data_IF_953497234436
#
_entry.id   IF_953497234436
#
_cell.length_a   1.000
_cell.length_b   1.000
_cell.length_c   1.000
_cell.angle_alpha   90.00
_cell.angle_beta   90.00
_cell.angle_gamma   90.00
#
_symmetry.space_group_name_H-M   'P 1'
#
loop_
_entity.id
_entity.type
_entity.pdbx_description
1 polymer ?
#
# COMPACT_ATOMS: atom_id res chain seq x y z
N UNK A 1 -4.11 29.25 -30.13
CA UNK A 1 -5.51 29.35 -29.52
C UNK A 1 -6.51 28.56 -29.85
N UNK A 2 -6.30 28.91 -30.87
CA UNK A 2 -8.00 28.45 -32.05
C UNK A 2 -8.04 26.70 -32.28
N UNK A 3 -6.52 25.79 -32.14
CA UNK A 3 -6.70 24.67 -32.46
C UNK A 3 -7.43 23.90 -31.13
N UNK A 4 -7.19 24.23 -29.86
CA UNK A 4 -7.22 23.55 -28.87
C UNK A 4 -8.71 24.04 -29.24
N UNK A 5 -9.53 24.77 -29.17
CA UNK A 5 -10.76 25.24 -29.33
C UNK A 5 -11.12 24.48 -30.29
N UNK A 6 -10.69 23.75 -31.44
CA UNK A 6 -11.83 23.57 -32.10
C UNK A 6 -11.69 21.66 -32.19
N UNK A 7 -10.78 21.14 -30.84
CA UNK A 7 -10.80 19.88 -30.50
C UNK A 7 -11.70 19.08 -29.50
N UNK A 8 -12.01 20.48 -28.76
CA UNK A 8 -13.56 20.72 -27.42
C UNK A 8 -14.82 19.68 -28.06
N UNK A 9 -15.28 19.96 -29.17
CA UNK A 9 -16.69 19.18 -29.47
C UNK A 9 -16.08 17.61 -30.06
N UNK A 10 -15.10 16.89 -30.39
CA UNK A 10 -14.59 16.02 -30.65
C UNK A 10 -14.33 15.44 -29.04
N UNK A 11 -13.61 16.03 -28.21
CA UNK A 11 -13.21 15.38 -26.81
C UNK A 11 -14.53 15.15 -26.25
N UNK A 12 -15.46 16.22 -26.59
CA UNK A 12 -17.02 15.67 -25.89
C UNK A 12 -17.77 14.64 -26.33
N UNK A 13 -17.65 14.23 -27.04
CA UNK A 13 -17.89 12.66 -26.81
C UNK A 13 -17.53 11.68 -26.67
N UNK A 14 -16.10 11.84 -25.76
CA UNK A 14 -14.81 10.76 -25.28
C UNK A 14 -15.12 11.13 -23.74
N UNK A 15 -16.21 12.08 -23.37
CA UNK A 15 -16.36 12.34 -22.06
C UNK A 15 -15.96 11.64 -21.06
N UNK A 16 -16.99 10.34 -21.31
CA UNK A 16 -16.59 8.74 -20.08
C UNK A 16 -15.20 8.46 -20.29
N UNK A 17 -14.48 7.99 -21.33
CA UNK A 17 -12.85 7.93 -21.52
C UNK A 17 -12.04 8.68 -20.92
N UNK A 18 -12.32 10.11 -21.28
CA UNK A 18 -11.73 11.22 -20.62
C UNK A 18 -11.73 11.20 -19.23
N UNK A 19 -12.29 10.84 -18.71
CA UNK A 19 -13.16 10.53 -17.13
C UNK A 19 -12.73 9.45 -16.45
N UNK A 20 -12.85 8.04 -17.15
CA UNK A 20 -12.09 7.06 -16.54
C UNK A 20 -10.68 7.02 -16.38
N UNK A 21 -9.71 7.60 -17.85
CA UNK A 21 -8.64 8.03 -18.03
C UNK A 21 -8.11 8.44 -16.38
N UNK A 22 -8.15 9.32 -16.20
CA UNK A 22 -8.05 10.38 -15.21
C UNK A 22 -8.45 9.49 -13.99
N UNK A 23 -9.11 9.23 -13.90
CA UNK A 23 -9.37 7.84 -12.28
C UNK A 23 -8.92 6.64 -12.19
N UNK A 24 -8.23 6.29 -13.51
CA UNK A 24 -7.18 5.32 -13.64
C UNK A 24 -5.59 5.59 -13.41
N UNK A 25 -5.59 6.95 -14.09
CA UNK A 25 -4.50 7.77 -13.46
C UNK A 25 -4.03 8.15 -12.20
N UNK A 26 -5.30 8.30 -11.53
CA UNK A 26 -5.28 8.54 -9.93
C UNK A 26 -4.88 7.81 -9.20
N UNK A 27 -5.78 6.69 -9.30
CA UNK A 27 -5.56 5.22 -9.23
C UNK A 27 -3.84 4.76 -8.88
N UNK A 28 -3.52 4.84 -10.27
CA UNK A 28 -2.21 4.19 -10.65
C UNK A 28 -1.26 5.17 -9.50
N UNK A 29 -1.28 6.41 -9.63
CA UNK A 29 -0.60 6.83 -8.72
C UNK A 29 -0.67 6.65 -7.36
N UNK A 30 -2.17 6.21 -6.92
CA UNK A 30 -1.95 5.79 -5.42
C UNK A 30 -1.70 3.93 -5.13
N UNK A 31 -2.18 3.17 -5.79
CA UNK A 31 -1.47 1.90 -6.23
C UNK A 31 -0.08 1.93 -6.52
N UNK A 32 0.89 2.64 -6.49
CA UNK A 32 1.69 3.13 -6.77
C UNK A 32 2.34 3.51 -5.89
N UNK A 33 2.39 4.53 -5.04
CA UNK A 33 2.95 4.88 -3.73
C UNK A 33 2.46 3.96 -2.38
N UNK A 34 1.10 3.17 -2.45
CA UNK A 34 1.12 1.65 -1.67
C UNK A 34 2.28 0.64 -2.23
N UNK A 35 1.97 0.58 -3.55
CA UNK A 35 2.80 -0.44 -3.43
C UNK A 35 4.68 -0.61 -3.29
N UNK A 36 4.98 0.61 -3.01
CA UNK A 36 6.27 0.66 -2.43
C UNK A 36 5.82 0.80 -0.59
N UNK A 37 4.81 1.51 0.06
CA UNK A 37 5.11 1.18 1.49
C UNK A 37 4.60 -0.60 1.03
N UNK A 38 4.05 -1.02 0.74
CA UNK A 38 4.08 -2.43 0.89
C UNK A 38 5.35 -3.59 0.91
N UNK A 39 6.22 -2.69 0.25
CA UNK A 39 7.66 -3.22 -0.15
C UNK A 39 8.51 -3.24 0.87
N UNK A 40 8.30 -1.78 2.04
CA UNK A 40 8.57 -1.47 3.20
C UNK A 40 9.19 -2.84 3.92
N UNK A 41 7.93 -3.54 4.20
CA UNK A 41 8.05 -4.41 4.92
C UNK A 41 8.83 -6.07 4.60
N UNK A 42 8.60 -5.87 3.26
CA UNK A 42 9.37 -7.09 2.60
C UNK A 42 11.33 -6.68 3.03
N UNK A 43 11.61 -5.70 2.72
CA UNK A 43 13.02 -4.65 2.87
C UNK A 43 13.46 -5.02 4.29
N UNK A 44 12.53 -5.01 5.68
CA UNK A 44 12.34 -4.81 6.69
C UNK A 44 13.03 -5.98 6.90
N UNK A 45 12.24 -7.19 6.59
CA UNK A 45 12.63 -8.63 6.67
C UNK A 45 13.90 -9.28 6.04
N UNK A 46 14.08 -8.67 5.43
CA UNK A 46 15.08 -9.31 4.10
C UNK A 46 16.85 -8.43 5.08
N UNK A 47 16.68 -7.35 4.97
CA UNK A 47 17.95 -6.73 5.72
C UNK A 47 17.86 -6.92 7.54
N UNK A 48 16.77 -7.77 7.62
CA UNK A 48 17.21 -7.92 9.57
C UNK A 48 16.85 -7.03 10.44
N UNK A 49 16.26 -5.80 9.70
CA UNK A 49 15.90 -4.53 10.29
C UNK A 49 14.76 -4.55 11.21
N UNK A 50 13.57 -5.41 11.18
CA UNK A 50 12.63 -5.43 11.90
C UNK A 50 12.81 -5.47 13.61
N UNK A 51 12.02 -4.70 13.77
CA UNK A 51 11.60 -4.34 15.32
C UNK A 51 10.30 -5.99 15.73
N UNK A 52 11.23 -6.15 16.61
CA UNK A 52 10.63 -7.27 17.02
C UNK A 52 9.36 -7.35 18.01
N UNK A 53 8.22 -6.46 17.42
CA UNK A 53 7.06 -7.09 18.25
C UNK A 53 6.41 -7.89 19.11
N UNK A 54 6.84 -8.39 19.91
CA UNK A 54 5.84 -9.59 20.70
C UNK A 54 4.83 -9.42 21.39
N UNK A 55 4.70 -8.26 21.74
CA UNK A 55 3.24 -7.72 21.60
C UNK A 55 2.06 -7.48 20.97
N UNK A 56 1.33 -8.24 21.02
CA UNK A 56 -0.28 -7.82 20.07
C UNK A 56 -1.16 -6.58 20.59
N UNK A 57 -0.63 -5.64 19.38
CA UNK A 57 -1.18 -4.48 19.23
C UNK A 57 -2.80 -3.97 19.83
N UNK A 58 -3.14 -3.43 20.90
CA UNK A 58 -4.63 -3.19 21.10
C UNK A 58 -5.45 -2.17 21.05
N UNK A 59 -6.41 -2.38 19.77
CA UNK A 59 -7.14 -1.56 19.37
C UNK A 59 -7.03 -0.19 20.06
N UNK A 60 -7.59 -0.10 21.31
CA UNK A 60 -8.20 0.46 22.26
C UNK A 60 -6.99 1.86 22.33
N UNK A 61 -5.42 1.39 22.32
CA UNK A 61 -4.56 2.38 22.58
C UNK A 61 -4.15 3.18 21.34
N UNK A 62 -4.58 3.18 20.61
CA UNK A 62 -4.87 3.97 19.00
C UNK A 62 -5.96 4.78 18.82
N UNK A 63 -5.61 6.37 18.95
CA UNK A 63 -7.31 7.11 18.76
C UNK A 63 -6.48 8.00 17.44
N UNK A 64 -7.85 7.64 16.70
CA UNK A 64 -7.77 8.70 15.64
C UNK A 64 -7.64 7.73 14.21
N UNK A 65 -7.08 8.71 12.68
CA UNK A 65 -7.82 7.95 11.72
C UNK A 65 -6.39 7.59 11.17
N UNK A 66 -5.13 7.95 12.31
CA UNK A 66 -3.94 8.85 12.20
C UNK A 66 -3.44 7.41 12.37
N UNK A 67 -3.71 6.94 13.92
CA UNK A 67 -3.44 5.60 14.49
C UNK A 67 -3.97 4.62 14.09
N UNK A 68 -4.51 4.65 13.33
CA UNK A 68 -5.16 3.38 12.36
C UNK A 68 -3.99 2.63 11.87
N UNK A 69 -3.29 3.44 11.00
CA UNK A 69 -1.92 3.40 10.24
C UNK A 69 -1.08 2.36 11.05
N UNK A 70 -0.43 3.13 12.35
CA UNK A 70 0.21 2.66 13.30
C UNK A 70 -0.50 1.55 13.61
N UNK A 71 -1.47 1.06 13.96
CA UNK A 71 -2.22 -0.06 14.30
C UNK A 71 -1.73 -1.43 13.50
N UNK A 72 -1.96 -1.42 12.56
CA UNK A 72 -2.13 -1.86 11.17
C UNK A 72 -0.64 -2.48 11.14
N UNK A 73 0.42 -1.47 10.92
CA UNK A 73 1.73 -1.90 10.28
C UNK A 73 2.42 -2.73 11.82
N UNK A 74 2.16 -2.56 13.66
CA UNK A 74 2.24 -2.88 14.76
C UNK A 74 1.77 -4.64 14.06
N UNK A 75 0.85 -4.53 13.76
CA UNK A 75 -0.20 -6.33 13.59
C UNK A 75 0.35 -6.80 12.65
N UNK A 76 0.85 -5.73 11.72
CA UNK A 76 1.63 -6.77 10.53
C UNK A 76 3.41 -7.32 10.75
N UNK A 77 3.89 -6.20 11.85
CA UNK A 77 4.91 -6.62 12.46
C UNK A 77 5.25 -7.64 13.36
N UNK A 78 4.06 -7.84 14.16
CA UNK A 78 3.46 -8.89 15.04
C UNK A 78 3.22 -10.06 14.65
N UNK A 79 2.49 -10.07 13.44
CA UNK A 79 2.30 -11.51 12.72
C UNK A 79 3.70 -11.83 11.68
N UNK A 80 4.78 -10.79 11.11
CA UNK A 80 5.92 -11.16 10.70
C UNK A 80 7.14 -11.72 11.63
N UNK A 81 7.01 -11.09 12.91
CA UNK A 81 7.50 -11.83 14.06
C UNK A 81 7.22 -13.11 14.55
N UNK A 82 5.90 -13.40 14.28
CA UNK A 82 5.03 -14.43 15.13
C UNK A 82 5.93 -15.76 14.28
N UNK A 83 4.93 -15.62 12.71
CA UNK A 83 5.68 -16.67 11.62
C UNK A 83 6.85 -16.81 11.25
N UNK A 84 7.97 -15.83 11.56
CA UNK A 84 9.33 -16.03 11.52
C UNK A 84 9.92 -17.50 12.69
N UNK A 85 9.18 -17.32 14.36
CA UNK A 85 9.54 -17.78 14.97
C UNK A 85 9.22 -19.70 14.50
N UNK A 86 7.37 -19.17 14.33
CA UNK A 86 6.84 -20.74 13.77
C UNK A 86 7.61 -21.63 12.83
N UNK A 87 8.27 -20.25 11.90
CA UNK A 87 8.23 -21.23 10.02
C UNK A 87 9.54 -21.14 9.91
N UNK A 88 10.72 -20.25 10.27
CA UNK A 88 11.87 -19.48 9.73
C UNK A 88 11.11 -18.31 8.78
N UNK A 89 12.72 -17.44 8.87
CA UNK A 89 12.47 -16.28 8.12
C UNK A 89 12.25 -16.09 6.53
N UNK A 90 12.95 -17.61 5.87
CA UNK A 90 12.17 -17.74 4.46
C UNK A 90 10.90 -18.25 3.97
N UNK A 91 10.23 -18.87 4.78
CA UNK A 91 8.91 -19.35 4.69
C UNK A 91 8.07 -18.09 4.29
N UNK A 92 8.24 -17.27 5.66
CA UNK A 92 7.71 -16.03 5.46
C UNK A 92 7.95 -14.92 4.40
N UNK A 93 9.05 -14.66 3.65
CA UNK A 93 9.29 -14.42 2.74
C UNK A 93 8.69 -14.75 1.36
N UNK A 94 8.73 -15.78 1.29
CA UNK A 94 7.93 -16.84 0.48
C UNK A 94 6.42 -16.49 0.41
N UNK A 95 5.72 -16.54 1.96
CA UNK A 95 4.66 -15.90 1.70
C UNK A 95 3.95 -14.55 1.19
N UNK A 96 5.19 -13.43 1.30
CA UNK A 96 5.27 -12.03 1.12
C UNK A 96 5.07 -12.14 -0.10
N UNK A 97 6.12 -13.03 -1.45
CA UNK A 97 5.91 -12.74 -2.63
C UNK A 97 5.05 -12.89 -3.51
N UNK A 98 4.30 -14.54 -2.93
CA UNK A 98 3.26 -14.63 -3.58
C UNK A 98 1.91 -14.10 -3.24
#
# INVERSE_FOLDING_TARGET
MEYIKKLIPFVRQYKKYAYLNIFFNVLYAVFGTLSFVSLMPMLKVLLKSSERILVKPVRSNYEGFIALGDYYNDLLNYFITTKIQENGQYYVLTIMII
#
